data_IF_880457859232
#
_entry.id   IF_880457859232
#
_cell.length_a   1.000
_cell.length_b   1.000
_cell.length_c   1.000
_cell.angle_alpha   90.00
_cell.angle_beta   90.00
_cell.angle_gamma   90.00
#
_symmetry.space_group_name_H-M   'P 1'
#
loop_
_entity.id
_entity.type
_entity.pdbx_description
1 polymer ?
#
# COMPACT_ATOMS: atom_id res chain seq x y z
N UNK A 1 -0.07 -11.90 33.35
CA UNK A 1 -0.24 -11.75 31.74
C UNK A 1 1.26 -11.96 30.81
N UNK A 2 0.67 -12.59 29.99
CA UNK A 2 2.07 -12.58 28.96
C UNK A 2 1.97 -12.13 28.19
N UNK A 3 3.75 -11.27 27.94
CA UNK A 3 3.72 -10.24 26.87
C UNK A 3 4.85 -10.75 25.52
N UNK A 4 4.04 -10.93 24.64
CA UNK A 4 5.26 -11.31 23.13
C UNK A 4 5.94 -10.59 22.77
N UNK A 5 5.35 -9.18 23.10
CA UNK A 5 6.33 -7.87 22.43
C UNK A 5 6.39 -7.08 23.22
N UNK A 6 7.43 -6.07 23.30
CA UNK A 6 7.24 -5.54 24.49
C UNK A 6 6.35 -4.22 24.20
N UNK A 7 5.79 -3.89 22.96
CA UNK A 7 4.83 -2.48 22.35
C UNK A 7 3.54 -3.44 23.06
N UNK A 8 3.36 -4.51 23.04
CA UNK A 8 2.10 -5.03 23.20
C UNK A 8 0.97 -4.97 22.06
N UNK A 9 1.78 -5.25 20.88
CA UNK A 9 1.42 -5.78 19.49
C UNK A 9 0.47 -4.54 19.08
N UNK A 10 0.63 -2.91 19.53
CA UNK A 10 -0.28 -2.11 19.46
C UNK A 10 0.57 -0.80 19.07
N UNK A 11 0.64 0.14 18.28
CA UNK A 11 1.77 1.14 18.46
C UNK A 11 1.13 2.42 19.04
N UNK A 12 0.35 2.16 20.60
CA UNK A 12 -0.47 3.16 21.08
C UNK A 12 0.02 3.38 22.22
N UNK A 13 0.78 4.61 22.57
CA UNK A 13 1.45 5.10 23.66
C UNK A 13 0.89 6.25 24.31
N UNK A 14 0.22 5.93 25.12
CA UNK A 14 -0.74 7.60 26.00
C UNK A 14 -1.66 8.37 24.92
N UNK A 15 -2.44 7.02 24.45
CA UNK A 15 -3.74 7.26 23.57
C UNK A 15 -4.78 6.29 23.78
N UNK A 16 -6.03 6.91 24.01
CA UNK A 16 -7.41 5.83 24.40
C UNK A 16 -8.04 5.12 23.49
N UNK A 17 -7.97 5.89 22.51
CA UNK A 17 -8.74 5.30 21.62
C UNK A 17 -8.33 6.05 20.10
N UNK A 18 -8.24 5.25 18.70
CA UNK A 18 -7.36 5.78 17.94
C UNK A 18 -8.62 5.42 16.43
N UNK A 19 -8.46 6.42 15.64
CA UNK A 19 -9.79 6.21 14.50
C UNK A 19 -9.58 4.33 13.94
N UNK A 20 -10.73 3.94 13.96
CA UNK A 20 -10.41 3.01 12.89
C UNK A 20 -11.01 3.25 11.48
N UNK A 21 -9.84 1.99 10.60
CA UNK A 21 -9.56 2.12 9.28
C UNK A 21 -10.18 0.94 8.29
N UNK A 22 -11.12 1.11 7.28
CA UNK A 22 -11.43 -0.41 6.78
C UNK A 22 -9.80 -0.98 5.68
N UNK A 23 -9.83 -2.69 5.63
CA UNK A 23 -8.81 -2.71 5.15
C UNK A 23 -9.39 -2.60 3.90
N UNK A 24 -7.92 -2.59 2.60
CA UNK A 24 -8.30 -2.16 0.98
C UNK A 24 -9.25 -3.80 0.67
N UNK A 25 -8.56 -4.86 0.73
CA UNK A 25 -8.37 -6.05 0.56
C UNK A 25 -9.70 -7.18 1.16
N UNK A 26 -9.61 -7.08 2.32
CA UNK A 26 -10.91 -7.37 3.23
C UNK A 26 -12.04 -6.98 4.03
N UNK A 27 -12.04 -5.40 3.90
CA UNK A 27 -13.20 -4.94 4.58
C UNK A 27 -13.59 -4.51 5.86
N UNK A 28 -12.45 -5.54 6.54
CA UNK A 28 -12.14 -5.50 7.50
C UNK A 28 -12.13 -4.09 8.64
N UNK A 29 -12.35 -4.15 9.90
CA UNK A 29 -12.15 -2.98 10.57
C UNK A 29 -11.11 -2.90 11.23
N UNK A 30 -9.81 -2.24 11.19
CA UNK A 30 -8.52 -2.31 11.83
C UNK A 30 -7.88 -0.99 12.23
N UNK A 31 -7.67 -0.53 13.64
CA UNK A 31 -7.02 0.54 14.02
C UNK A 31 -5.76 1.15 13.11
N UNK A 32 -5.90 2.08 13.39
CA UNK A 32 -4.88 2.81 12.77
C UNK A 32 -2.98 2.34 12.93
N UNK A 33 -3.09 2.40 14.61
CA UNK A 33 -1.89 1.89 15.26
C UNK A 33 -1.29 0.27 14.71
N UNK A 34 -2.36 -0.44 14.24
CA UNK A 34 -2.00 -1.69 13.69
C UNK A 34 -1.98 -2.20 12.61
N UNK A 35 -2.46 -0.92 11.68
CA UNK A 35 -2.86 -1.43 10.18
C UNK A 35 -1.28 -1.01 9.27
N UNK A 36 -1.18 -2.07 9.22
CA UNK A 36 0.11 -1.45 7.81
C UNK A 36 -0.01 -0.48 6.55
N UNK A 37 0.98 0.17 7.34
CA UNK A 37 1.02 1.42 6.04
C UNK A 37 1.94 1.25 4.78
N UNK A 38 1.74 0.88 3.80
CA UNK A 38 2.46 0.41 2.61
C UNK A 38 1.93 1.84 1.37
N UNK A 39 3.19 2.73 1.09
CA UNK A 39 3.26 3.31 0.28
C UNK A 39 3.68 2.39 -1.25
N UNK A 40 3.01 2.36 -2.12
CA UNK A 40 3.15 1.85 -3.57
C UNK A 40 2.93 2.85 -4.40
N UNK A 41 4.61 3.16 -4.93
CA UNK A 41 5.03 3.81 -6.07
C UNK A 41 4.78 2.84 -7.14
N UNK A 42 3.61 2.81 -8.10
CA UNK A 42 3.43 2.28 -9.20
C UNK A 42 3.62 2.71 -10.46
N UNK A 43 4.27 2.68 -11.62
CA UNK A 43 4.32 3.20 -12.95
C UNK A 43 2.68 2.74 -13.25
N UNK A 44 2.24 3.69 -14.47
CA UNK A 44 1.13 3.82 -14.94
C UNK A 44 0.97 2.81 -15.62
N UNK A 45 2.12 2.60 -16.48
CA UNK A 45 2.33 1.67 -17.81
C UNK A 45 3.25 0.58 -16.66
N UNK A 46 3.11 -0.80 -17.29
CA UNK A 46 4.68 -1.78 -17.10
C UNK A 46 5.45 -2.37 -18.27
N UNK A 47 6.45 -2.20 -17.69
CA UNK A 47 8.00 -2.17 -18.36
C UNK A 47 7.24 -2.31 -20.07
N UNK A 48 6.79 -3.70 -20.21
CA UNK A 48 6.32 -3.87 -21.56
C UNK A 48 5.88 -2.99 -22.40
N UNK A 49 4.83 -2.72 -21.99
CA UNK A 49 3.95 -1.35 -22.61
C UNK A 49 5.01 -0.21 -23.03
N UNK A 50 5.57 0.11 -22.02
CA UNK A 50 6.19 1.27 -21.87
C UNK A 50 6.88 1.65 -24.02
N UNK A 51 7.24 0.88 -24.67
CA UNK A 51 7.58 1.23 -25.76
C UNK A 51 6.69 1.47 -26.73
N UNK A 52 5.07 0.14 -27.05
CA UNK A 52 4.33 0.46 -27.61
C UNK A 52 3.41 1.69 -27.11
N UNK A 53 3.69 1.85 -26.01
CA UNK A 53 2.96 3.36 -25.70
C UNK A 53 3.31 4.78 -26.22
N UNK A 54 4.94 4.48 -26.45
CA UNK A 54 6.36 5.94 -27.02
C UNK A 54 5.77 6.06 -28.41
N UNK A 55 5.74 4.67 -29.03
CA UNK A 55 5.31 4.75 -30.62
C UNK A 55 4.11 5.31 -31.06
N UNK A 56 3.00 4.56 -30.18
CA UNK A 56 1.54 4.90 -30.67
C UNK A 56 1.26 6.52 -29.98
N UNK A 57 2.17 7.15 -29.36
CA UNK A 57 2.31 7.96 -29.03
C UNK A 57 2.31 10.15 -30.06
N UNK A 58 1.82 10.46 -29.99
CA UNK A 58 1.81 11.65 -31.40
C UNK A 58 2.11 12.84 -30.63
N UNK A 59 3.16 12.84 -29.80
CA UNK A 59 3.91 13.48 -28.66
C UNK A 59 5.09 13.08 -28.45
N UNK A 60 6.49 13.55 -28.77
CA UNK A 60 7.79 12.91 -28.10
C UNK A 60 7.98 13.26 -27.35
N UNK A 61 7.61 13.83 -26.09
CA UNK A 61 7.31 13.93 -24.45
C UNK A 61 7.26 12.84 -24.01
N UNK A 62 8.76 12.18 -24.17
CA UNK A 62 9.42 11.11 -22.91
C UNK A 62 8.95 11.62 -21.51
N UNK A 63 8.75 12.34 -20.70
CA UNK A 63 7.93 12.61 -20.02
C UNK A 63 6.37 12.04 -19.59
N UNK A 64 6.72 11.28 -20.39
CA UNK A 64 4.92 9.99 -19.93
C UNK A 64 5.46 9.03 -19.09
N UNK A 65 6.84 8.84 -18.60
CA UNK A 65 7.83 8.02 -17.93
C UNK A 65 8.27 8.38 -16.85
N UNK A 66 8.51 9.89 -16.18
CA UNK A 66 8.53 10.59 -15.54
C UNK A 66 7.30 11.54 -14.72
N UNK A 67 7.10 11.68 -15.64
CA UNK A 67 6.11 12.70 -14.86
C UNK A 67 4.25 12.26 -14.77
N UNK A 68 4.15 10.97 -15.78
CA UNK A 68 2.98 10.22 -15.35
C UNK A 68 2.56 9.82 -13.66
N UNK A 69 2.27 10.82 -13.22
CA UNK A 69 1.65 10.73 -11.62
C UNK A 69 1.85 9.42 -10.84
N UNK A 70 2.78 9.79 -10.09
CA UNK A 70 3.46 9.11 -8.61
C UNK A 70 1.78 9.70 -8.37
N UNK A 71 0.75 8.22 -8.31
CA UNK A 71 -0.64 8.55 -7.93
C UNK A 71 0.48 7.42 -6.65
N UNK A 72 1.11 8.27 -5.81
CA UNK A 72 0.40 8.16 -4.44
C UNK A 72 -0.69 7.86 -3.94
N UNK A 73 -1.26 6.08 -4.27
CA UNK A 73 -2.64 5.82 -4.42
C UNK A 73 -2.36 5.66 -2.63
N UNK A 74 -3.04 6.52 -2.15
CA UNK A 74 -3.24 6.59 -0.14
C UNK A 74 -3.20 5.37 0.10
N UNK A 75 -2.15 5.40 0.86
CA UNK A 75 -1.73 3.57 1.25
C UNK A 75 -2.87 2.28 1.34
N UNK A 76 -3.12 1.62 0.82
CA UNK A 76 -4.19 0.36 0.86
C UNK A 76 -3.58 0.14 2.17
N UNK A 77 -3.92 0.58 3.22
CA UNK A 77 -3.97 0.00 4.81
C UNK A 77 -4.49 -1.68 4.56
N UNK A 78 -3.54 -2.52 4.90
CA UNK A 78 -4.07 -3.85 5.20
C UNK A 78 -3.81 -4.35 6.49
N UNK A 79 -4.88 -5.10 6.56
CA UNK A 79 -4.73 -5.61 7.53
C UNK A 79 -3.39 -6.68 8.20
N UNK A 80 -3.33 -7.01 8.94
CA UNK A 80 -1.68 -7.94 9.34
C UNK A 80 -2.28 -9.38 8.68
N UNK A 81 -2.88 -9.78 8.66
CA UNK A 81 -3.11 -11.05 8.19
C UNK A 81 -3.39 -11.05 7.07
N UNK A 82 -3.76 -9.95 6.18
CA UNK A 82 -4.30 -10.27 4.57
C UNK A 82 -3.31 -9.84 4.12
N UNK A 83 -2.31 -9.22 4.91
CA UNK A 83 -0.86 -9.02 4.41
C UNK A 83 0.47 -10.11 4.11
N UNK A 84 0.13 -11.40 5.39
CA UNK A 84 0.85 -12.25 5.37
C UNK A 84 0.11 -13.56 5.12
N UNK A 85 -1.10 -13.17 4.64
CA UNK A 85 -1.73 -14.16 3.36
C UNK A 85 -0.95 -14.11 1.82
N UNK A 86 -1.27 -12.61 1.42
CA UNK A 86 -1.25 -12.33 0.17
C UNK A 86 0.66 -12.82 0.15
N UNK A 87 1.59 -12.52 1.05
CA UNK A 87 2.99 -13.03 1.37
C UNK A 87 2.84 -14.38 0.70
N UNK A 88 2.04 -14.88 1.78
CA UNK A 88 2.39 -16.63 1.68
C UNK A 88 1.98 -17.07 0.07
N UNK A 89 0.99 -16.46 -0.85
CA UNK A 89 0.54 -16.74 -2.13
C UNK A 89 1.63 -16.35 -3.40
N UNK A 90 2.94 -15.65 -2.82
CA UNK A 90 3.41 -15.42 -3.71
C UNK A 90 5.01 -16.05 -3.75
N UNK A 91 4.79 -16.70 -2.82
CA UNK A 91 5.80 -17.99 -2.52
C UNK A 91 5.54 -19.40 -3.46
#
# INVERSE_FOLDING_TARGET
MTSKRRNGERNKHGRGHVRLIRCSNCGNFCPKDKAIKQFLVKNVVEQVAVCDVQEASAYDSKAICEDAVLRLQRDPLSYDSCEVSHRLSQL
#
